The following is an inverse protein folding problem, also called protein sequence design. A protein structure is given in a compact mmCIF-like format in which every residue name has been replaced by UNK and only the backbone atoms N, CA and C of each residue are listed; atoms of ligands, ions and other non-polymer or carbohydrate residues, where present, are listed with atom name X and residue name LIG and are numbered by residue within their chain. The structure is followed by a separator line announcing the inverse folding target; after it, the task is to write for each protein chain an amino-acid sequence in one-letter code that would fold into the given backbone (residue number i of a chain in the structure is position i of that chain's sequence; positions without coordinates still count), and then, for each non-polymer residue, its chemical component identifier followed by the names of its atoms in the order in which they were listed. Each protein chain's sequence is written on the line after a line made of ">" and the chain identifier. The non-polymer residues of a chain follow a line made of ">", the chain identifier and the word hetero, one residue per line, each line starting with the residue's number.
data_IF_490760045410
#
_entry.id   IF_490760045410
#
_cell.length_a   1.000
_cell.length_b   1.000
_cell.length_c   1.000
_cell.angle_alpha   90.00
_cell.angle_beta   90.00
_cell.angle_gamma   90.00
#
_symmetry.space_group_name_H-M   'P 1'
#
loop_
_entity.id
_entity.type
_entity.pdbx_description
1 polymer ?
#
# COMPACT_ATOMS: atom_id res chain seq x y z
N UNK A 1 11.28 -27.08 -11.37
CA UNK A 1 12.39 -27.36 -10.11
C UNK A 1 12.54 -26.23 -9.18
N UNK A 2 12.80 -24.83 -9.64
CA UNK A 2 12.99 -23.77 -8.72
C UNK A 2 11.44 -23.21 -7.85
N UNK A 3 10.95 -23.33 -9.19
CA UNK A 3 9.00 -22.89 -8.17
C UNK A 3 8.93 -24.05 -7.23
N UNK A 4 8.83 -25.52 -7.15
CA UNK A 4 8.77 -26.53 -6.41
C UNK A 4 9.42 -26.78 -5.22
N UNK A 5 10.72 -26.23 -5.42
CA UNK A 5 11.79 -26.25 -4.33
C UNK A 5 10.87 -24.84 -3.36
N UNK A 6 10.57 -23.83 -3.93
CA UNK A 6 10.57 -22.58 -3.03
C UNK A 6 8.87 -22.69 -2.36
N UNK A 7 8.07 -23.51 -3.22
CA UNK A 7 6.68 -24.06 -2.53
C UNK A 7 7.02 -25.33 -1.33
N UNK A 8 8.54 -25.92 -1.80
CA UNK A 8 8.44 -26.97 -0.01
C UNK A 8 9.33 -26.36 1.00
N UNK A 9 10.12 -25.22 0.61
CA UNK A 9 10.57 -23.84 1.58
C UNK A 9 9.34 -23.08 2.22
N UNK A 10 8.31 -22.80 1.53
CA UNK A 10 7.81 -21.69 2.14
C UNK A 10 6.55 -22.88 2.98
N UNK A 11 6.50 -24.16 2.99
CA UNK A 11 5.86 -24.95 3.48
C UNK A 11 7.07 -25.87 4.72
N UNK A 12 7.59 -25.15 4.77
CA UNK A 12 8.72 -25.26 6.15
C UNK A 12 9.71 -26.34 5.89
N UNK A 13 9.92 -26.84 4.74
CA UNK A 13 10.57 -27.51 4.36
C UNK A 13 12.44 -27.26 4.23
N UNK A 14 13.26 -28.28 3.95
CA UNK A 14 14.61 -28.36 4.27
C UNK A 14 15.24 -28.75 2.72
N UNK A 15 16.00 -27.98 1.70
CA UNK A 15 16.51 -28.72 0.69
C UNK A 15 17.79 -29.42 1.08
N UNK A 16 17.77 -30.46 0.24
CA UNK A 16 18.85 -31.31 0.54
C UNK A 16 20.42 -31.40 -0.64
N UNK A 17 21.23 -31.35 -0.54
CA UNK A 17 22.18 -31.25 -1.36
C UNK A 17 22.29 -32.78 -1.86
N UNK A 18 23.34 -32.86 -3.72
CA UNK A 18 22.99 -33.81 -4.07
C UNK A 18 24.03 -35.44 -3.24
N UNK A 19 24.18 -35.13 -2.19
CA UNK A 19 24.20 -36.35 -0.68
C UNK A 19 23.28 -36.53 -0.13
N UNK A 20 22.47 -36.14 -0.24
CA UNK A 20 21.35 -36.25 0.60
C UNK A 20 21.24 -35.54 2.13
N UNK A 21 22.38 -34.63 2.00
CA UNK A 21 22.41 -33.86 3.61
C UNK A 21 22.06 -32.74 3.43
N UNK A 22 21.54 -32.23 4.46
CA UNK A 22 20.57 -30.68 4.41
C UNK A 22 21.29 -29.73 4.02
N UNK A 23 21.19 -29.26 2.93
CA UNK A 23 21.83 -27.54 2.71
C UNK A 23 21.52 -26.11 3.23
N UNK A 24 21.57 -25.70 4.66
CA UNK A 24 21.54 -24.48 5.72
C UNK A 24 21.88 -23.52 4.51
N UNK A 25 22.86 -23.28 3.80
CA UNK A 25 22.59 -22.46 3.06
C UNK A 25 21.81 -21.89 1.84
N UNK A 26 21.56 -22.82 1.11
CA UNK A 26 20.57 -22.76 -0.04
C UNK A 26 19.32 -22.92 0.55
N UNK A 27 18.71 -23.49 1.42
CA UNK A 27 17.94 -23.10 2.38
C UNK A 27 17.14 -22.05 3.27
N UNK A 28 18.57 -21.08 3.44
CA UNK A 28 18.07 -19.93 3.99
C UNK A 28 18.26 -18.87 2.90
N UNK A 29 19.11 -18.74 2.17
CA UNK A 29 18.89 -18.25 0.77
C UNK A 29 17.52 -17.99 0.18
N UNK A 30 16.84 -19.46 -0.21
CA UNK A 30 15.81 -19.56 -0.69
C UNK A 30 14.58 -19.07 0.39
N UNK A 31 14.66 -19.15 2.09
CA UNK A 31 13.79 -18.18 2.81
C UNK A 31 13.98 -16.64 2.42
N UNK A 32 15.04 -15.67 2.46
CA UNK A 32 15.41 -14.70 2.22
C UNK A 32 14.68 -14.19 1.11
N UNK A 33 14.72 -15.00 -0.11
CA UNK A 33 13.81 -14.44 -1.43
C UNK A 33 12.24 -14.79 -1.57
N UNK A 34 12.35 -15.64 -1.09
CA UNK A 34 10.72 -16.09 -0.51
C UNK A 34 9.92 -15.18 0.43
N UNK A 35 10.66 -14.63 1.63
CA UNK A 35 10.31 -13.32 2.34
C UNK A 35 10.49 -12.21 1.64
N UNK A 36 11.32 -12.00 1.27
CA UNK A 36 11.73 -10.61 0.01
C UNK A 36 10.28 -10.61 -1.12
N UNK A 37 9.96 -11.96 -1.53
CA UNK A 37 8.70 -12.15 -2.63
C UNK A 37 7.27 -11.49 -2.14
N UNK A 38 7.61 -12.20 -0.55
CA UNK A 38 6.31 -11.94 0.01
C UNK A 38 5.91 -10.38 0.76
N UNK A 39 6.81 -9.86 1.29
CA UNK A 39 6.77 -8.52 1.17
C UNK A 39 6.24 -7.40 -0.04
N UNK A 40 7.26 -7.80 -1.41
CA UNK A 40 7.03 -7.01 -2.59
C UNK A 40 5.59 -7.17 -2.72
N UNK A 41 4.94 -8.40 -2.94
CA UNK A 41 3.35 -9.28 -3.06
C UNK A 41 2.83 -8.30 -2.13
N UNK A 42 3.20 -8.07 -1.01
CA UNK A 42 2.32 -7.49 0.26
C UNK A 42 2.38 -5.87 -0.33
N UNK A 43 3.23 -5.36 -0.46
CA UNK A 43 3.11 -3.65 -0.58
C UNK A 43 2.85 -3.68 -2.24
N UNK A 44 2.88 -4.52 -3.39
CA UNK A 44 1.80 -4.36 -4.58
C UNK A 44 0.19 -4.66 -4.20
N UNK A 45 -0.40 -5.56 -3.49
CA UNK A 45 -1.70 -5.90 -3.18
C UNK A 45 -2.09 -4.57 -2.88
N UNK A 46 -1.32 -3.76 -1.55
CA UNK A 46 -1.90 -3.07 -0.46
C UNK A 46 -1.88 -1.14 -2.17
N UNK A 47 -1.02 -1.02 -2.67
CA UNK A 47 -0.94 -0.06 -3.75
C UNK A 47 -1.97 -0.44 -4.58
N UNK A 48 -1.98 -1.41 -5.13
CA UNK A 48 -3.68 -2.01 -5.93
C UNK A 48 -5.03 -2.06 -5.06
N UNK A 49 -5.03 -2.01 -4.24
CA UNK A 49 -6.36 -1.50 -3.64
C UNK A 49 -6.41 -0.40 -3.30
N UNK A 50 -5.41 0.40 -3.12
CA UNK A 50 -5.65 1.98 -3.06
C UNK A 50 -6.04 2.90 -4.42
N UNK A 51 -5.36 1.99 -5.36
CA UNK A 51 -5.87 2.25 -6.87
C UNK A 51 -7.55 1.81 -6.61
N UNK A 52 -7.52 1.10 -6.46
CA UNK A 52 -8.85 0.32 -6.95
C UNK A 52 -10.27 1.06 -6.07
N UNK A 53 -9.69 1.68 -4.80
CA UNK A 53 -10.87 2.58 -4.03
C UNK A 53 -10.80 4.09 -4.64
N UNK A 54 -9.67 4.63 -5.40
CA UNK A 54 -10.16 5.73 -5.94
C UNK A 54 -11.04 5.39 -7.06
N UNK A 55 -10.68 4.08 -8.00
CA UNK A 55 -11.72 3.78 -9.18
C UNK A 55 -12.95 3.85 -8.83
N UNK A 56 -13.49 3.14 -7.26
CA UNK A 56 -15.01 3.16 -6.61
C UNK A 56 -15.35 4.17 -6.09
N UNK A 57 -14.54 5.59 -6.04
CA UNK A 57 -15.32 6.47 -5.32
C UNK A 57 -15.32 7.50 -6.36
N UNK A 58 -15.24 7.46 -7.74
CA UNK A 58 -14.87 7.93 -8.99
C UNK A 58 -16.58 7.24 -10.02
N UNK A 59 -16.79 5.80 -9.48
CA UNK A 59 -17.72 5.58 -9.85
C UNK A 59 -19.62 5.71 -9.03
N UNK A 60 -19.18 5.86 -7.43
CA UNK A 60 -20.08 6.01 -6.91
C UNK A 60 -20.41 7.93 -7.09
N UNK A 61 -21.56 8.44 -6.66
CA UNK A 61 -21.77 9.73 -7.39
C UNK A 61 -22.27 10.51 -5.79
N UNK A 62 -22.67 9.84 -4.83
CA UNK A 62 -22.94 10.20 -3.35
C UNK A 62 -23.03 9.53 -2.43
N UNK A 63 -23.22 9.53 -1.00
CA UNK A 63 -23.14 8.67 0.31
C UNK A 63 -21.89 8.44 0.72
N UNK A 64 -20.94 9.00 0.58
CA UNK A 64 -19.89 8.54 0.78
C UNK A 64 -19.07 8.58 2.41
N UNK A 65 -18.69 7.83 2.59
CA UNK A 65 -18.25 8.16 4.42
C UNK A 65 -17.06 7.95 4.20
N UNK A 66 -16.49 8.42 5.34
CA UNK A 66 -15.03 8.53 5.83
C UNK A 66 -14.34 7.55 5.82
N UNK A 67 -14.89 6.11 5.80
CA UNK A 67 -14.26 4.74 5.91
C UNK A 67 -14.17 4.57 3.95
N UNK A 68 -14.97 5.08 3.54
CA UNK A 68 -14.96 5.22 1.81
C UNK A 68 -13.77 5.91 0.88
N UNK A 69 -13.03 6.93 1.94
CA UNK A 69 -12.06 7.46 1.21
C UNK A 69 -10.70 6.40 1.47
N UNK A 70 -9.97 6.50 0.13
CA UNK A 70 -9.55 5.76 -0.15
C UNK A 70 -8.19 6.48 0.53
N UNK A 71 -7.75 6.43 1.77
CA UNK A 71 -6.59 7.21 2.78
C UNK A 71 -4.89 6.51 2.42
N UNK A 72 -3.86 7.25 2.09
CA UNK A 72 -2.86 6.52 2.09
C UNK A 72 -1.70 6.09 3.45
N UNK A 73 -2.81 4.99 4.10
CA UNK A 73 -2.63 4.66 5.52
C UNK A 73 -2.85 3.53 5.60
N UNK A 74 -2.31 2.02 5.84
CA UNK A 74 -2.64 0.82 6.25
C UNK A 74 -2.51 0.45 7.86
N UNK A 75 -3.47 -0.09 8.66
CA UNK A 75 -4.79 -0.54 7.98
C UNK A 75 -5.22 0.80 8.06
N UNK A 76 -6.90 0.88 7.35
CA UNK A 76 -7.35 1.84 7.05
C UNK A 76 -7.77 2.81 7.96
N UNK A 77 -7.48 3.90 8.14
CA UNK A 77 -7.74 4.89 9.27
C UNK A 77 -8.74 4.95 10.08
N UNK A 78 -9.36 4.74 11.05
CA UNK A 78 -10.97 5.22 11.87
C UNK A 78 -11.07 6.36 12.13
N UNK A 79 -10.24 7.35 12.59
CA UNK A 79 -10.49 8.66 12.48
C UNK A 79 -8.95 9.15 12.08
N UNK A 80 -9.16 10.53 11.52
CA UNK A 80 -8.37 11.91 11.15
C UNK A 80 -7.44 11.58 11.96
N UNK A 81 -7.07 10.95 13.55
CA UNK A 81 -6.11 11.19 14.12
C UNK A 81 -4.93 9.50 13.38
N UNK A 82 -5.70 8.64 13.17
CA UNK A 82 -4.74 7.88 12.58
C UNK A 82 -3.98 8.21 11.34
N UNK A 83 -3.90 9.69 10.81
CA UNK A 83 -3.44 9.63 9.21
C UNK A 83 -2.15 10.29 10.10
N UNK A 84 -1.16 9.79 10.54
CA UNK A 84 0.12 10.04 11.23
C UNK A 84 0.76 10.15 9.82
N UNK A 85 2.05 11.64 9.65
CA UNK A 85 2.90 11.73 8.75
C UNK A 85 3.54 10.36 7.90
N UNK A 86 4.13 9.70 9.01
CA UNK A 86 5.22 8.58 8.99
C UNK A 86 4.75 7.47 8.53
N UNK A 87 3.18 7.03 8.93
CA UNK A 87 2.47 5.95 8.46
C UNK A 87 2.07 6.70 6.79
N UNK A 88 1.76 7.63 6.62
CA UNK A 88 1.61 8.05 5.15
C UNK A 88 2.45 8.13 4.29
N UNK A 89 3.80 8.90 4.55
CA UNK A 89 5.04 8.39 3.94
C UNK A 89 5.41 7.44 3.73
N UNK A 90 5.18 6.51 4.72
CA UNK A 90 5.56 4.95 4.35
C UNK A 90 4.62 4.43 3.20
N UNK A 91 3.65 4.24 3.35
CA UNK A 91 2.83 4.18 2.65
C UNK A 91 2.84 4.34 0.93
N UNK A 92 2.86 5.66 0.91
CA UNK A 92 3.34 6.13 -0.27
C UNK A 92 4.73 5.87 -1.41
N UNK A 93 5.80 5.73 0.11
CA UNK A 93 7.43 5.60 -0.73
C UNK A 93 7.97 4.13 -0.86
N UNK A 94 6.63 3.10 0.30
CA UNK A 94 7.26 1.72 0.30
C UNK A 94 7.12 0.65 -1.23
N UNK A 95 6.14 1.16 -1.79
CA UNK A 95 6.14 0.27 -3.08
C UNK A 95 7.02 1.22 -3.89
N UNK A 96 7.49 1.96 -3.62
CA UNK A 96 9.02 2.41 -4.98
C UNK A 96 10.12 1.33 -4.36
N UNK A 97 10.49 0.52 -3.52
CA UNK A 97 11.43 -0.46 -3.17
C UNK A 97 11.37 -1.71 -3.90
N UNK A 98 9.85 -1.54 -4.39
CA UNK A 98 9.84 -2.97 -5.19
C UNK A 98 10.47 -3.35 -6.28
N UNK A 99 11.42 -4.45 -6.46
CA UNK A 99 12.10 -4.78 -8.01
C UNK A 99 11.49 -4.33 -9.62
N UNK A 100 11.79 -3.68 -10.03
CA UNK A 100 11.40 -2.96 -11.59
C UNK A 100 10.56 -1.67 -10.95
N UNK A 101 10.65 -1.36 -10.68
CA UNK A 101 10.10 -0.10 -10.09
C UNK A 101 10.32 0.78 -10.87
N UNK A 102 9.98 1.81 -12.10
CA UNK A 102 10.38 2.69 -12.83
C UNK A 102 10.17 4.49 -12.21
N UNK A 103 8.82 4.32 -11.28
CA UNK A 103 8.16 5.87 -10.63
C UNK A 103 9.31 6.19 -9.64
N UNK A 104 10.29 7.63 -10.59
CA UNK A 104 10.84 8.30 -9.57
C UNK A 104 9.68 8.96 -8.05
N UNK A 105 10.59 8.74 -6.86
CA UNK A 105 10.54 9.32 -6.09
C UNK A 105 9.18 10.41 -6.06
N UNK A 106 10.34 11.52 -6.56
CA UNK A 106 9.75 12.88 -7.01
C UNK A 106 8.31 12.50 -7.66
N UNK A 107 7.95 12.06 -8.55
CA UNK A 107 6.76 11.92 -9.44
C UNK A 107 5.72 10.93 -8.22
N UNK A 108 5.91 10.17 -7.53
CA UNK A 108 4.91 9.53 -7.11
C UNK A 108 4.71 11.09 -6.07
N UNK A 109 5.55 11.85 -5.35
CA UNK A 109 4.94 12.26 -4.43
C UNK A 109 4.52 13.88 -5.08
N UNK A 110 4.32 13.84 -6.50
CA UNK A 110 3.67 15.06 -7.68
C UNK A 110 2.24 14.89 -7.57
N UNK A 111 2.36 13.24 -7.98
CA UNK A 111 0.98 12.67 -8.37
C UNK A 111 0.33 12.95 -6.89
N UNK A 112 0.60 12.70 -5.65
CA UNK A 112 -0.06 12.53 -4.55
C UNK A 112 -0.36 13.96 -4.10
N UNK A 113 0.63 14.85 -4.02
CA UNK A 113 0.18 16.09 -3.97
C UNK A 113 -1.31 17.09 -4.96
N UNK A 114 -1.41 16.48 -6.15
CA UNK A 114 -1.92 17.38 -7.24
C UNK A 114 -3.37 16.18 -6.70
N UNK A 115 -3.73 15.07 -6.54
CA UNK A 115 -4.68 13.94 -6.13
C UNK A 115 -5.47 14.84 -4.47
N UNK A 116 -4.68 14.95 -3.62
CA UNK A 116 -4.96 15.57 -2.51
C UNK A 116 -4.92 16.73 -1.85
N UNK A 117 -5.19 17.80 -3.40
CA UNK A 117 -5.04 19.58 -3.34
C UNK A 117 -5.64 19.54 -3.21
N UNK A 118 -6.62 20.76 -1.84
CA UNK A 118 -7.91 21.27 -1.78
C UNK A 118 -9.24 21.66 -2.71
N UNK A 119 -8.51 22.21 -3.88
CA UNK A 119 -9.40 21.98 -5.18
C UNK A 119 -9.81 21.33 -5.69
N UNK A 120 -9.15 20.00 -5.70
CA UNK A 120 -9.85 18.99 -6.21
C UNK A 120 -10.67 17.90 -5.31
N UNK A 121 -10.12 18.09 -3.85
CA UNK A 121 -11.34 17.40 -2.60
C UNK A 121 -12.30 18.01 -2.54
N UNK A 122 -12.30 19.38 -2.95
CA UNK A 122 -13.49 20.05 -3.00
C UNK A 122 -15.03 19.36 -3.27
N UNK A 123 -14.71 18.89 -4.78
CA UNK A 123 -15.21 18.11 -5.29
C UNK A 123 -15.61 17.02 -4.59
N UNK A 124 -14.91 16.07 -3.87
CA UNK A 124 -15.72 15.10 -2.76
C UNK A 124 -16.07 15.69 -2.23
N UNK A 125 -15.90 16.20 -1.73
CA UNK A 125 -16.39 16.79 -0.38
C UNK A 125 -18.15 16.78 -0.54
N UNK A 126 -18.41 17.33 -1.76
CA UNK A 126 -19.98 17.68 -1.63
C UNK A 126 -20.69 16.01 -1.99
N UNK A 127 -19.85 15.11 -2.18
CA UNK A 127 -20.46 13.20 -2.34
C UNK A 127 -20.20 12.81 -0.85
N UNK A 128 -19.63 13.27 -0.02
CA UNK A 128 -19.19 12.78 1.20
C UNK A 128 -20.65 13.50 2.08
N UNK A 129 -21.20 12.23 2.87
CA UNK A 129 -22.09 12.31 3.92
C UNK A 129 -22.04 13.76 4.93
N UNK A 130 -23.20 14.47 5.16
CA UNK A 130 -22.82 15.59 5.76
C UNK A 130 -22.28 15.32 7.58
N UNK A 131 -22.56 14.06 7.78
CA UNK A 131 -22.16 13.59 9.35
C UNK A 131 -20.46 13.83 9.30
N UNK A 132 -19.97 12.72 8.06
CA UNK A 132 -18.53 12.71 7.42
C UNK A 132 -17.68 14.04 6.98
N UNK A 133 -18.13 15.04 6.38
CA UNK A 133 -17.72 16.13 6.05
C UNK A 133 -16.96 16.59 6.74
N UNK A 134 -16.77 16.97 7.70
CA UNK A 134 -15.58 17.75 8.64
C UNK A 134 -14.23 16.82 8.69
N UNK A 135 -15.01 15.46 8.99
CA UNK A 135 -13.62 14.47 8.97
C UNK A 135 -12.79 14.02 7.97
N UNK A 136 -13.76 14.10 6.87
CA UNK A 136 -12.89 14.07 5.31
C UNK A 136 -12.13 15.38 5.06
N UNK A 137 -12.81 16.26 5.33
CA UNK A 137 -11.85 17.79 4.76
C UNK A 137 -10.63 17.70 5.91
N UNK A 138 -10.61 17.41 7.34
CA UNK A 138 -9.30 17.65 8.31
C UNK A 138 -8.54 16.34 7.90
N UNK A 139 -9.18 15.43 7.24
CA UNK A 139 -7.92 14.25 6.62
C UNK A 139 -7.39 14.53 5.93
N UNK A 140 -7.99 15.06 4.38
CA UNK A 140 -7.53 15.56 3.42
C UNK A 140 -6.32 16.98 3.71
N UNK A 141 -6.70 17.31 4.65
CA UNK A 141 -5.56 18.42 5.02
C UNK A 141 -4.33 18.06 5.77
N UNK A 142 -4.86 17.05 6.37
CA UNK A 142 -3.46 16.15 7.27
C UNK A 142 -2.83 15.64 6.25
N UNK A 143 -3.35 14.78 5.63
CA UNK A 143 -2.63 14.25 4.17
C UNK A 143 -1.85 15.13 3.41
N UNK A 144 -2.33 16.03 2.60
CA UNK A 144 -1.58 17.43 1.85
C UNK A 144 -0.28 17.84 2.72
N UNK A 145 -0.75 18.10 4.40
CA UNK A 145 0.37 18.66 4.91
C UNK A 145 1.68 17.85 4.99
N UNK A 146 1.20 16.33 4.54
CA UNK A 146 1.95 15.24 5.05
C UNK A 146 2.79 15.04 4.05
N UNK A 147 2.75 15.33 2.93
CA UNK A 147 3.34 15.28 1.58
C UNK A 147 4.60 16.28 1.22
#
# INVERSE_FOLDING_TARGET
>A
ALRSEMEWVRAGGALRDARGRRDPVRTAALRCEIELQDREARLRARWEKYEAGWRAIQAEDEGLAFADIPWPVDPPPADVADLVRARIAAFLLEPLTIRGNTVARRDRIRASLLRWHPDKVSLLLVRVRAEDAERVREGVYTVFRAL
#
